data_IF_119228154088
#
_entry.id   IF_119228154088
#
_cell.length_a   1.000
_cell.length_b   1.000
_cell.length_c   1.000
_cell.angle_alpha   90.00
_cell.angle_beta   90.00
_cell.angle_gamma   90.00
#
_symmetry.space_group_name_H-M   'P 1'
#
loop_
_entity.id
_entity.type
_entity.pdbx_description
1 polymer ?
#
# COMPACT_ATOMS: atom_id res chain seq x y z
N UNK A 1 -27.29 22.24 14.96
CA UNK A 1 -26.14 22.49 14.06
C UNK A 1 -25.05 21.90 14.72
N UNK A 2 -24.88 21.35 15.73
CA UNK A 2 -23.39 20.71 16.56
C UNK A 2 -23.59 19.26 16.33
N UNK A 3 -24.71 18.64 15.92
CA UNK A 3 -24.19 16.91 15.49
C UNK A 3 -23.53 16.30 14.46
N UNK A 4 -22.98 17.19 13.54
CA UNK A 4 -22.68 16.63 12.41
C UNK A 4 -21.25 16.88 12.20
N UNK A 5 -20.95 17.24 13.36
CA UNK A 5 -19.02 17.31 12.78
C UNK A 5 -18.25 16.29 13.78
N UNK A 6 -19.18 15.35 14.17
CA UNK A 6 -18.79 14.08 15.21
C UNK A 6 -18.72 13.25 14.23
N UNK A 7 -19.47 12.83 13.46
CA UNK A 7 -19.57 11.56 12.44
C UNK A 7 -18.57 11.49 11.29
N UNK A 8 -18.09 12.80 11.04
CA UNK A 8 -16.88 12.59 10.13
C UNK A 8 -15.71 12.86 10.01
N UNK A 9 -15.37 12.78 11.55
CA UNK A 9 -14.13 12.42 12.59
C UNK A 9 -14.29 10.80 12.44
N UNK A 10 -14.77 10.10 12.35
CA UNK A 10 -15.04 8.47 12.71
C UNK A 10 -14.52 7.81 11.37
N UNK A 11 -15.24 8.24 10.31
CA UNK A 11 -14.50 7.55 9.05
C UNK A 11 -13.30 8.01 8.26
N UNK A 12 -12.68 8.99 8.72
CA UNK A 12 -11.14 9.51 8.46
C UNK A 12 -10.23 8.83 9.29
N UNK A 13 -10.64 8.04 10.05
CA UNK A 13 -9.94 7.87 11.19
C UNK A 13 -8.91 6.94 10.88
N UNK A 14 -9.26 6.20 10.32
CA UNK A 14 -8.66 4.77 9.68
C UNK A 14 -7.11 5.39 9.04
N UNK A 15 -6.88 6.13 8.15
CA UNK A 15 -5.78 6.67 7.66
C UNK A 15 -5.20 8.08 8.42
N UNK A 16 -6.52 8.44 8.97
CA UNK A 16 -5.53 9.52 9.89
C UNK A 16 -4.96 9.05 11.52
N UNK A 17 -4.96 7.82 11.76
CA UNK A 17 -4.33 7.41 12.79
C UNK A 17 -3.35 8.25 13.17
N UNK A 18 -2.20 8.62 11.88
CA UNK A 18 -1.05 9.43 12.51
C UNK A 18 -1.48 10.98 12.86
N UNK A 19 -2.45 11.61 12.70
CA UNK A 19 -2.68 13.06 12.78
C UNK A 19 -3.13 12.93 14.27
N UNK A 20 -3.80 12.42 14.80
CA UNK A 20 -4.59 12.06 16.23
C UNK A 20 -3.51 12.39 17.41
N UNK A 21 -2.36 11.59 17.05
CA UNK A 21 -1.63 11.75 17.97
C UNK A 21 0.34 12.12 17.97
N UNK A 22 0.12 13.20 17.16
CA UNK A 22 1.36 14.19 16.76
C UNK A 22 1.40 15.14 17.97
N UNK A 23 2.88 14.93 18.66
CA UNK A 23 3.52 15.86 19.13
C UNK A 23 3.69 17.38 18.67
N UNK A 24 2.45 18.02 18.76
CA UNK A 24 2.44 19.55 18.34
C UNK A 24 3.63 20.51 19.40
N UNK A 25 5.15 20.67 18.17
CA UNK A 25 5.82 21.38 18.92
C UNK A 25 5.62 23.12 19.13
N UNK A 26 5.40 22.82 17.83
CA UNK A 26 4.33 24.67 17.53
C UNK A 26 2.95 24.55 16.71
N UNK A 27 2.40 25.53 16.69
CA UNK A 27 1.31 26.04 15.83
C UNK A 27 0.50 27.21 16.30
N UNK A 28 0.42 28.12 15.83
CA UNK A 28 -0.23 29.49 15.56
C UNK A 28 -1.32 29.41 15.27
N UNK A 29 -1.84 30.88 15.28
CA UNK A 29 -3.23 31.29 15.09
C UNK A 29 -3.68 31.44 13.45
N UNK A 30 -2.72 31.57 12.68
CA UNK A 30 -2.42 31.49 11.46
C UNK A 30 -2.52 30.07 10.84
N UNK A 31 -2.20 29.18 11.34
CA UNK A 31 -2.66 28.02 10.90
C UNK A 31 -0.88 27.39 10.75
N UNK A 32 -0.02 27.80 11.09
CA UNK A 32 1.50 27.24 10.73
C UNK A 32 1.63 25.94 12.08
N UNK A 33 2.52 24.91 11.27
CA UNK A 33 2.78 24.21 12.33
C UNK A 33 3.90 23.16 12.61
N UNK A 34 4.45 22.97 13.36
CA UNK A 34 5.21 21.83 13.20
C UNK A 34 5.06 20.79 13.97
N UNK A 35 4.99 19.36 14.17
CA UNK A 35 4.70 18.11 14.73
C UNK A 35 5.60 17.25 14.41
N UNK A 36 6.06 16.37 15.37
CA UNK A 36 6.71 15.22 15.56
C UNK A 36 5.33 14.26 15.58
N UNK A 37 5.42 13.46 14.94
CA UNK A 37 4.74 11.62 15.13
C UNK A 37 5.40 10.32 14.75
N UNK A 38 4.91 9.42 14.91
CA UNK A 38 5.45 8.18 14.84
C UNK A 38 4.65 6.96 15.08
N UNK A 39 5.03 5.54 15.21
CA UNK A 39 4.63 4.76 15.65
C UNK A 39 5.78 3.60 16.26
N UNK A 40 5.07 2.65 16.67
CA UNK A 40 5.97 1.39 17.05
C UNK A 40 5.00 0.18 16.96
N UNK A 41 5.35 -0.31 15.61
CA UNK A 41 4.63 -1.64 15.77
C UNK A 41 5.73 -2.66 15.75
N UNK A 42 5.22 -3.97 16.41
CA UNK A 42 5.95 -5.65 16.79
C UNK A 42 4.88 -6.31 16.59
N UNK A 43 5.31 -7.72 16.11
CA UNK A 43 3.96 -8.18 15.35
C UNK A 43 4.67 -8.96 14.29
N UNK A 44 4.20 -10.10 13.81
CA UNK A 44 4.45 -10.76 12.41
C UNK A 44 3.75 -11.60 12.36
N UNK A 45 3.60 -12.56 11.41
CA UNK A 45 3.31 -14.10 10.90
C UNK A 45 3.67 -15.21 11.17
N UNK A 46 3.10 -16.30 11.78
CA UNK A 46 3.08 -17.14 12.17
C UNK A 46 2.28 -18.68 11.90
N UNK A 47 3.22 -19.17 10.76
CA UNK A 47 2.24 -20.71 10.36
C UNK A 47 2.81 -20.28 8.82
N UNK A 48 2.39 -20.86 7.70
CA UNK A 48 2.88 -20.95 6.46
C UNK A 48 2.77 -19.13 5.59
N UNK A 49 3.14 -18.41 5.58
CA UNK A 49 3.04 -16.94 4.53
C UNK A 49 3.10 -17.44 3.63
N UNK A 50 2.11 -16.57 2.68
CA UNK A 50 1.64 -16.07 1.62
C UNK A 50 3.13 -14.88 0.57
N UNK A 51 3.74 -15.24 -0.30
CA UNK A 51 4.54 -14.61 -0.99
C UNK A 51 4.03 -14.81 -2.54
N UNK A 52 3.32 -13.74 -3.28
CA UNK A 52 2.56 -14.41 -5.09
C UNK A 52 2.42 -15.52 -5.25
N UNK A 53 1.70 -15.93 -4.28
CA UNK A 53 1.05 -17.38 -4.66
C UNK A 53 1.56 -18.76 -4.20
N UNK A 54 2.33 -18.89 -3.39
CA UNK A 54 3.41 -19.66 -3.18
C UNK A 54 3.38 -19.38 -1.38
N UNK A 55 3.16 -21.16 -0.71
CA UNK A 55 2.92 -21.01 0.65
C UNK A 55 4.43 -21.11 0.64
N UNK A 56 5.37 -20.50 1.41
CA UNK A 56 6.66 -20.84 2.15
C UNK A 56 5.81 -21.66 3.60
N UNK A 57 6.22 -22.90 3.48
CA UNK A 57 5.98 -24.55 4.20
C UNK A 57 7.16 -24.43 5.21
N UNK A 58 8.02 -23.30 5.10
CA UNK A 58 9.48 -23.49 6.08
C UNK A 58 8.67 -24.10 7.25
N UNK A 59 9.02 -25.00 8.05
CA UNK A 59 8.63 -25.50 8.93
C UNK A 59 9.23 -24.52 10.44
N UNK A 60 9.51 -23.27 10.17
CA UNK A 60 10.05 -22.70 11.18
C UNK A 60 9.26 -20.90 10.99
N UNK A 61 8.32 -20.75 10.81
CA UNK A 61 7.71 -19.67 10.11
C UNK A 61 7.21 -18.58 11.39
N UNK A 62 8.06 -18.17 11.61
CA UNK A 62 7.87 -16.82 12.48
C UNK A 62 8.29 -15.54 10.93
N UNK A 63 7.86 -14.80 10.73
CA UNK A 63 8.16 -13.37 9.79
C UNK A 63 8.39 -12.60 11.05
N UNK A 64 9.12 -11.66 11.03
CA UNK A 64 9.22 -10.86 11.92
C UNK A 64 8.34 -9.23 11.09
N UNK A 65 7.64 -8.67 11.24
CA UNK A 65 7.02 -7.20 10.60
C UNK A 65 7.37 -6.48 12.02
N UNK A 66 8.17 -6.33 12.45
CA UNK A 66 8.13 -5.58 14.06
C UNK A 66 9.18 -4.39 12.89
N UNK A 67 8.61 -2.66 13.07
CA UNK A 67 9.13 -1.82 12.47
C UNK A 67 8.95 -0.24 13.60
N UNK A 68 9.38 0.73 13.31
CA UNK A 68 9.34 1.65 13.88
C UNK A 68 9.21 2.59 12.52
N UNK A 69 8.65 3.79 13.23
CA UNK A 69 7.88 4.81 11.79
C UNK A 69 8.49 6.62 12.59
N UNK A 70 9.62 6.96 12.81
CA UNK A 70 9.80 8.66 13.26
C UNK A 70 9.08 10.06 11.95
N UNK A 71 8.58 10.36 11.82
CA UNK A 71 7.50 11.60 11.34
C UNK A 71 8.29 13.27 11.82
N UNK A 72 8.58 13.97 10.67
CA UNK A 72 8.28 15.12 11.10
C UNK A 72 7.75 15.50 9.96
N UNK A 73 5.97 16.86 10.27
CA UNK A 73 5.60 17.51 9.19
C UNK A 73 5.57 18.79 9.91
N UNK A 74 5.36 19.64 8.84
CA UNK A 74 5.57 20.99 9.31
C UNK A 74 4.80 22.04 8.17
N UNK A 75 4.16 22.64 8.33
CA UNK A 75 3.15 23.75 7.15
C UNK A 75 3.67 25.25 7.98
N UNK A 76 3.93 26.40 7.26
CA UNK A 76 4.20 27.40 7.12
C UNK A 76 3.80 28.40 5.98
N UNK A 77 2.41 29.14 6.13
CA UNK A 77 1.63 29.99 5.21
C UNK A 77 1.81 28.88 4.25
N UNK A 78 1.98 28.97 3.05
CA UNK A 78 1.14 28.26 2.34
C UNK A 78 2.39 26.76 1.77
N UNK A 79 3.10 26.71 2.07
CA UNK A 79 3.94 25.59 1.97
C UNK A 79 4.00 24.64 2.89
N UNK A 80 4.43 23.70 3.34
CA UNK A 80 4.34 22.28 3.75
C UNK A 80 5.07 21.03 3.51
N UNK A 81 5.20 20.72 4.46
CA UNK A 81 6.99 20.01 3.89
C UNK A 81 6.53 18.48 4.83
N UNK A 82 6.82 17.08 4.63
CA UNK A 82 6.77 15.82 5.54
C UNK A 82 8.53 15.56 5.33
N UNK A 83 9.22 15.12 6.09
CA UNK A 83 10.45 13.75 6.46
C UNK A 83 9.68 12.80 7.17
N UNK A 84 9.93 11.66 6.68
CA UNK A 84 9.59 10.44 7.41
C UNK A 84 10.79 8.99 7.35
N UNK A 85 11.34 8.65 8.35
CA UNK A 85 12.05 7.63 8.82
C UNK A 85 11.60 6.31 8.98
N UNK A 86 11.73 5.51 8.36
CA UNK A 86 11.54 3.91 8.82
C UNK A 86 12.54 3.04 9.16
N UNK A 87 12.13 2.43 10.14
CA UNK A 87 13.56 1.37 10.57
C UNK A 87 12.87 -0.12 10.66
N UNK A 88 13.09 -0.61 10.03
CA UNK A 88 12.50 -1.88 9.57
C UNK A 88 13.39 -3.09 9.13
N UNK A 89 13.24 -4.06 9.12
CA UNK A 89 13.73 -5.46 8.33
C UNK A 89 14.06 -4.85 6.91
N UNK A 90 15.78 -4.94 6.25
CA UNK A 90 16.04 -4.70 5.43
C UNK A 90 15.27 -5.57 4.43
N UNK A 91 14.42 -6.92 4.62
CA UNK A 91 14.07 -7.83 3.47
C UNK A 91 12.94 -8.06 4.75
N UNK A 92 12.14 -6.90 4.65
CA UNK A 92 10.69 -7.22 5.71
C UNK A 92 9.31 -7.98 5.09
N UNK A 93 9.91 -8.55 4.06
CA UNK A 93 8.64 -9.90 3.36
C UNK A 93 9.12 -10.94 3.59
N UNK A 94 10.27 -11.06 4.21
CA UNK A 94 10.81 -12.83 5.10
C UNK A 94 11.05 -12.13 6.69
N UNK A 95 10.79 -10.85 6.90
CA UNK A 95 11.43 -10.75 8.31
C UNK A 95 12.95 -11.26 8.20
N UNK A 96 13.49 -10.99 7.24
CA UNK A 96 14.70 -11.66 7.44
C UNK A 96 16.06 -10.44 7.48
N UNK A 97 17.32 -10.13 7.68
CA UNK A 97 18.45 -8.92 7.29
C UNK A 97 18.51 -8.46 8.70
N UNK A 98 19.22 -7.42 8.45
CA UNK A 98 19.56 -6.46 9.04
C UNK A 98 18.22 -5.27 9.55
N UNK A 99 18.06 -4.91 10.96
CA UNK A 99 17.24 -3.52 10.75
C UNK A 99 18.40 -2.58 10.13
N UNK A 100 17.39 -1.97 9.19
CA UNK A 100 17.99 -0.79 8.31
C UNK A 100 16.76 0.47 8.97
N UNK A 101 17.67 1.54 8.69
CA UNK A 101 16.71 3.18 9.08
C UNK A 101 16.70 3.70 7.20
N UNK A 102 15.48 3.87 6.61
CA UNK A 102 14.90 4.32 5.19
C UNK A 102 14.66 5.50 5.36
N UNK A 103 14.23 6.56 4.50
CA UNK A 103 13.74 7.68 4.37
C UNK A 103 12.27 6.98 3.64
N UNK A 104 11.42 7.14 3.97
CA UNK A 104 9.71 6.66 3.56
C UNK A 104 9.22 8.10 2.93
N UNK A 105 9.53 9.37 3.44
CA UNK A 105 8.97 10.43 2.62
C UNK A 105 10.06 11.73 2.81
N UNK A 106 9.58 12.01 1.54
CA UNK A 106 10.79 13.47 2.34
C UNK A 106 10.08 14.68 0.27
N UNK A 107 9.48 15.11 1.00
CA UNK A 107 8.70 16.20 0.16
C UNK A 107 8.58 17.49 0.61
N UNK A 108 8.08 18.64 -0.02
CA UNK A 108 7.53 20.14 -0.22
C UNK A 108 6.38 20.26 -1.13
N UNK A 109 5.28 20.59 -0.67
CA UNK A 109 4.34 20.78 -0.89
C UNK A 109 3.85 22.73 -0.53
N UNK A 110 2.91 22.68 -1.71
CA UNK A 110 2.18 24.12 -1.86
C UNK A 110 0.63 23.91 -1.78
N UNK A 111 0.04 24.72 -1.17
CA UNK A 111 -1.69 24.65 -1.17
C UNK A 111 -1.53 25.84 -2.32
N UNK A 112 -2.26 25.57 -3.14
CA UNK A 112 -2.66 26.47 -4.71
C UNK A 112 -3.74 26.95 -4.53
N UNK A 113 -5.24 26.33 -3.54
CA UNK A 113 -6.36 26.47 -3.39
C UNK A 113 -6.50 26.28 -1.90
N UNK A 114 -7.53 26.69 -1.75
CA UNK A 114 -8.63 26.22 -0.05
C UNK A 114 -8.72 24.50 -0.50
N UNK A 115 -8.15 23.61 0.31
CA UNK A 115 -8.53 22.31 0.29
C UNK A 115 -7.49 21.43 -1.51
N UNK A 116 -6.80 22.15 -2.01
CA UNK A 116 -5.86 22.07 -2.97
C UNK A 116 -4.51 22.14 -3.13
N UNK A 117 -3.62 21.43 -3.10
CA UNK A 117 -2.56 21.26 -2.90
C UNK A 117 -1.47 20.22 -3.95
N UNK A 118 -0.26 21.01 -4.14
CA UNK A 118 0.65 19.96 -5.03
C UNK A 118 1.98 19.88 -4.18
N UNK A 119 2.38 18.52 -4.06
CA UNK A 119 3.95 18.81 -3.40
C UNK A 119 4.98 17.76 -4.37
N UNK A 120 5.78 18.18 -4.12
CA UNK A 120 7.38 17.48 -4.90
C UNK A 120 8.30 16.05 -3.85
N UNK A 121 9.16 15.05 -4.58
CA UNK A 121 9.73 14.87 -3.87
C UNK A 121 9.74 12.99 -3.88
N UNK A 122 10.41 12.78 -2.09
CA UNK A 122 10.01 11.08 -1.96
C UNK A 122 8.57 11.13 -1.67
N UNK A 123 7.39 10.69 -2.09
CA UNK A 123 5.79 10.90 -1.61
C UNK A 123 4.94 9.60 -2.84
N UNK A 124 4.03 9.14 -1.60
CA UNK A 124 3.27 7.91 -2.38
C UNK A 124 2.88 8.27 -3.81
N UNK A 125 2.31 7.82 -4.48
CA UNK A 125 1.68 8.14 -5.73
C UNK A 125 0.04 8.45 -5.16
N UNK A 126 -0.39 8.64 -6.08
CA UNK A 126 -2.01 9.12 -6.17
C UNK A 126 -2.48 8.68 -5.62
N UNK A 127 -3.15 7.41 -6.30
CA UNK A 127 -3.70 5.83 -5.80
C UNK A 127 -3.31 5.05 -4.55
N UNK A 128 -2.08 5.55 -3.88
CA UNK A 128 -1.65 4.09 -3.18
C UNK A 128 -2.28 4.52 -1.87
N UNK A 129 -2.46 5.16 -1.22
CA UNK A 129 -3.28 5.22 -0.35
C UNK A 129 -4.89 4.58 -0.25
N UNK A 130 -5.48 4.61 -1.48
CA UNK A 130 -6.93 4.16 -1.55
C UNK A 130 -7.06 2.65 -2.86
N UNK A 131 -5.54 2.17 -2.86
CA UNK A 131 -5.52 0.84 -3.26
C UNK A 131 -6.43 -0.68 -2.98
N UNK A 132 -6.24 -0.42 -1.53
CA UNK A 132 -6.91 -1.31 -0.43
C UNK A 132 -8.02 -0.62 0.23
N UNK A 133 -8.78 0.11 -0.19
CA UNK A 133 -9.87 1.48 0.53
C UNK A 133 -11.14 0.71 0.54
N UNK A 134 -11.33 -1.09 0.41
CA UNK A 134 -12.34 -1.26 0.87
C UNK A 134 -12.01 -2.31 2.00
N UNK A 135 -10.69 -2.82 2.12
CA UNK A 135 -10.50 -3.43 2.76
C UNK A 135 -10.78 -3.16 4.24
N UNK A 136 -10.98 -3.79 5.55
CA UNK A 136 -10.59 -4.03 6.51
C UNK A 136 -10.44 -4.22 7.81
N UNK A 137 -9.15 -5.47 6.77
CA UNK A 137 -8.37 -6.38 7.75
C UNK A 137 -6.79 -5.60 7.68
N UNK A 138 -5.63 -6.09 8.81
CA UNK A 138 -4.03 -5.65 8.72
C UNK A 138 -3.54 -6.52 7.57
N UNK A 139 -3.83 -7.88 7.69
CA UNK A 139 -2.73 -8.64 6.35
C UNK A 139 -3.63 -9.40 5.48
N UNK A 140 -2.74 -9.75 4.44
CA UNK A 140 -3.00 -10.51 3.44
C UNK A 140 -4.31 -10.44 2.69
N UNK A 141 -4.35 -9.34 1.88
CA UNK A 141 -5.00 -8.31 1.02
C UNK A 141 -5.39 -8.92 -0.11
N UNK A 142 -5.94 -8.72 -0.76
CA UNK A 142 -5.95 -8.48 -2.79
C UNK A 142 -5.55 -6.69 -2.55
N UNK A 143 -4.18 -6.55 -3.28
CA UNK A 143 -4.02 -5.37 -3.27
C UNK A 143 -3.26 -5.47 -5.38
N UNK A 144 -3.48 -3.89 -5.47
CA UNK A 144 -2.76 -3.90 -6.62
C UNK A 144 -1.58 -4.06 -6.72
N UNK A 145 -1.23 -4.03 -8.07
CA UNK A 145 0.92 -3.82 -8.07
C UNK A 145 0.93 -2.51 -8.46
N UNK A 146 0.41 -1.34 -7.97
CA UNK A 146 0.57 0.11 -7.65
C UNK A 146 2.10 0.24 -7.33
N UNK A 147 2.44 1.30 -7.83
CA UNK A 147 3.94 1.84 -7.60
C UNK A 147 4.28 2.27 -6.42
N UNK A 148 3.27 2.42 -5.17
CA UNK A 148 3.41 3.01 -4.05
C UNK A 148 4.35 4.06 -4.00
N UNK A 149 5.25 4.27 -2.96
CA UNK A 149 6.35 5.48 -2.71
C UNK A 149 7.25 6.05 -3.80
N UNK A 150 7.39 6.59 -4.58
CA UNK A 150 8.68 6.53 -5.83
C UNK A 150 8.92 8.26 -5.14
N UNK A 151 10.34 8.44 -5.45
CA UNK A 151 11.09 9.26 -5.80
C UNK A 151 10.80 10.20 -6.72
N UNK A 152 11.04 11.43 -7.16
CA UNK A 152 11.00 12.28 -8.30
C UNK A 152 9.82 12.48 -8.73
N UNK A 153 8.67 12.52 -7.68
CA UNK A 153 7.39 12.59 -7.47
C UNK A 153 6.70 14.02 -7.92
N UNK A 154 5.93 13.91 -8.69
CA UNK A 154 5.01 15.59 -8.38
C UNK A 154 3.66 14.88 -8.21
N UNK A 155 2.31 15.38 -6.94
CA UNK A 155 1.58 15.16 -7.16
C UNK A 155 0.91 16.08 -6.88
N UNK A 156 -0.37 16.15 -7.33
CA UNK A 156 -1.79 17.25 -6.86
C UNK A 156 -2.40 16.22 -6.10
N UNK A 157 -3.53 16.91 -5.09
CA UNK A 157 -4.83 16.52 -4.59
C UNK A 157 -5.55 18.28 -4.34
N UNK A 158 -6.45 17.20 -4.50
CA UNK A 158 -8.18 18.51 -4.54
C UNK A 158 -9.13 17.67 -3.66
N UNK A 159 -9.90 18.76 -3.14
CA UNK A 159 -10.95 18.27 -2.40
C UNK A 159 -12.22 19.35 -2.70
N UNK A 160 -13.31 18.91 -3.60
CA UNK A 160 -14.51 19.60 -4.05
C UNK A 160 -15.71 19.30 -3.68
N UNK A 161 -16.36 19.70 -3.58
CA UNK A 161 -18.43 19.50 -3.02
C UNK A 161 -18.12 18.90 -1.63
N UNK A 162 -17.12 19.21 -0.45
CA UNK A 162 -16.80 18.81 0.07
C UNK A 162 -16.66 17.07 0.19
N UNK A 163 -17.41 16.34 -0.51
CA UNK A 163 -16.97 14.82 -0.45
C UNK A 163 -16.30 14.30 -1.16
N UNK A 164 -15.88 15.13 -2.55
CA UNK A 164 -15.22 14.23 -3.59
C UNK A 164 -13.78 15.09 -3.52
N UNK A 165 -12.82 13.98 -3.48
CA UNK A 165 -11.50 14.53 -3.97
C UNK A 165 -11.18 13.48 -5.15
N UNK A 166 -9.82 14.53 -6.16
CA UNK A 166 -9.31 14.05 -6.64
C UNK A 166 -7.55 13.94 -6.60
N UNK A 167 -6.82 13.30 -7.34
CA UNK A 167 -5.59 13.25 -7.22
C UNK A 167 -5.21 12.31 -8.45
N UNK A 168 -3.48 12.94 -9.15
CA UNK A 168 -3.06 12.59 -9.97
C UNK A 168 -1.19 13.07 -9.30
N UNK A 169 -0.78 11.86 -9.91
CA UNK A 169 1.29 12.12 -10.04
C UNK A 169 1.23 12.00 -11.05
N UNK A 170 2.76 12.48 -11.29
CA UNK A 170 3.55 11.87 -12.25
C UNK A 170 5.26 11.50 -11.47
N UNK A 171 5.50 10.15 -11.80
CA UNK A 171 6.45 9.93 -11.34
C UNK A 171 7.80 9.58 -12.54
N UNK A 172 8.72 10.66 -12.52
CA UNK A 172 10.11 10.54 -13.39
C UNK A 172 11.02 9.40 -12.89
N UNK A 173 11.24 8.76 -14.13
CA UNK A 173 12.06 7.03 -13.67
C UNK A 173 11.67 6.43 -12.23
N UNK A 174 10.43 5.71 -12.11
CA UNK A 174 10.09 5.26 -11.07
C UNK A 174 10.51 3.47 -10.91
N UNK A 175 11.07 3.56 -9.64
CA UNK A 175 11.58 2.32 -9.24
C UNK A 175 10.90 1.28 -8.67
N UNK A 176 11.08 -0.28 -8.40
CA UNK A 176 10.29 -0.88 -8.01
C UNK A 176 10.87 -0.80 -5.87
N UNK A 177 10.79 -1.61 -5.36
CA UNK A 177 11.07 -1.95 -4.04
C UNK A 177 12.56 -2.41 -3.89
N UNK A 178 12.41 -3.08 -5.25
CA UNK A 178 13.66 -3.92 -5.52
C UNK A 178 14.99 -2.99 -6.31
N UNK A 179 14.56 -1.96 -6.67
CA UNK A 179 15.56 -1.51 -7.85
C UNK A 179 15.04 -1.52 -9.14
N UNK A 180 14.74 -2.02 -9.32
CA UNK A 180 14.20 -2.28 -10.53
C UNK A 180 13.39 -1.11 -11.40
N UNK A 181 14.29 -0.84 -12.14
CA UNK A 181 13.02 0.66 -13.01
C UNK A 181 11.95 0.17 -13.51
N UNK A 182 11.46 0.68 -13.50
CA UNK A 182 9.32 0.80 -14.12
C UNK A 182 9.48 1.37 -14.84
N UNK A 183 10.82 2.41 -15.62
CA UNK A 183 10.05 3.72 -16.41
C UNK A 183 9.17 4.72 -15.50
N UNK A 184 8.77 5.63 -16.65
CA UNK A 184 7.72 7.05 -15.82
C UNK A 184 6.40 6.49 -15.53
N UNK A 185 6.10 6.84 -14.28
CA UNK A 185 4.65 6.73 -13.90
C UNK A 185 3.78 7.29 -14.18
N UNK A 186 2.53 7.51 -14.44
CA UNK A 186 0.96 8.05 -14.62
C UNK A 186 0.23 7.16 -13.48
N UNK A 187 -0.19 8.31 -12.42
CA UNK A 187 -0.97 7.57 -11.34
C UNK A 187 -1.92 8.56 -11.11
N UNK A 188 -3.44 8.22 -10.51
CA UNK A 188 -4.15 9.13 -10.44
C UNK A 188 -5.92 8.05 -9.57
N UNK A 189 -6.31 8.85 -9.37
CA UNK A 189 -7.95 8.79 -8.74
C UNK A 189 -9.13 9.41 -8.67
N UNK A 190 -10.07 9.16 -8.52
CA UNK A 190 -11.42 10.27 -8.48
C UNK A 190 -11.66 9.06 -7.38
N UNK A 191 -12.70 9.97 -6.01
CA UNK A 191 -12.98 9.11 -5.22
C UNK A 191 -14.48 10.17 -4.49
N UNK A 192 -15.78 9.54 -4.29
CA UNK A 192 -16.70 10.09 -3.06
C UNK A 192 -16.57 9.55 -1.54
N UNK A 193 -16.75 10.57 -1.07
CA UNK A 193 -16.12 10.32 0.86
C UNK A 193 -17.20 10.94 1.47
N UNK A 194 -18.27 10.41 1.45
CA UNK A 194 -19.67 10.85 2.55
C UNK A 194 -19.72 10.14 3.20
N UNK A 195 -20.68 10.54 4.46
CA UNK A 195 -20.48 10.01 5.93
C UNK A 195 -21.03 8.50 6.21
N UNK A 196 -21.45 7.88 5.04
CA UNK A 196 -22.03 6.65 5.35
C UNK A 196 -21.77 6.03 4.02
N UNK A 197 -21.18 5.94 3.16
CA UNK A 197 -20.77 6.14 1.84
C UNK A 197 -19.63 6.78 1.23
N UNK A 198 -18.94 5.52 1.09
CA UNK A 198 -17.60 5.87 -0.08
C UNK A 198 -17.10 5.28 -0.84
N UNK A 199 -16.48 5.95 -2.20
CA UNK A 199 -16.04 4.86 -2.97
C UNK A 199 -14.90 5.59 -4.07
N UNK A 200 -13.92 4.68 -4.66
CA UNK A 200 -12.76 5.66 -5.46
C UNK A 200 -12.41 4.09 -6.24
N UNK A 201 -11.91 5.22 -7.33
CA UNK A 201 -11.76 4.60 -8.59
C UNK A 201 -10.35 4.86 -8.79
N UNK A 202 -9.15 4.24 -9.22
CA UNK A 202 -8.10 4.67 -8.97
C UNK A 202 -7.22 3.88 -10.78
N UNK A 203 -6.03 4.72 -11.02
CA UNK A 203 -5.47 4.27 -12.37
C UNK A 203 -4.28 4.45 -12.58
N UNK A 204 -3.16 3.21 -12.80
CA UNK A 204 -1.77 3.64 -13.16
C UNK A 204 -1.60 3.29 -14.66
N UNK A 205 -0.49 3.95 -14.72
CA UNK A 205 0.37 3.34 -16.19
C UNK A 205 1.74 4.09 -15.78
N UNK A 206 2.37 2.92 -16.47
CA UNK A 206 3.86 2.47 -16.56
C UNK A 206 4.47 2.87 -18.15
N UNK A 207 5.64 3.22 -17.99
CA UNK A 207 6.05 3.25 -19.23
C UNK A 207 6.94 1.97 -19.71
N UNK A 208 7.20 1.47 -18.61
CA UNK A 208 8.48 0.20 -18.38
C UNK A 208 9.61 0.97 -18.86
N UNK A 209 10.94 -0.25 -18.76
CA UNK A 209 12.26 0.58 -19.23
C UNK A 209 12.93 -0.61 -20.47
N UNK A 210 12.51 0.15 -21.43
CA UNK A 210 12.57 -0.41 -22.52
C UNK A 210 13.97 -1.48 -22.62
N UNK A 211 14.24 -2.71 -22.63
CA UNK A 211 15.44 -3.56 -22.68
C UNK A 211 16.63 -3.21 -21.49
N UNK A 212 16.36 -2.47 -20.70
CA UNK A 212 17.03 -1.99 -19.17
C UNK A 212 16.51 -3.00 -18.20
N UNK A 213 15.45 -3.20 -17.89
CA UNK A 213 14.35 -3.70 -16.93
C UNK A 213 13.42 -5.55 -17.11
N UNK A 214 13.23 -5.94 -15.94
CA UNK A 214 12.38 -6.74 -16.01
C UNK A 214 11.03 -6.22 -16.39
N UNK A 215 10.66 -5.12 -16.11
CA UNK A 215 9.36 -4.73 -16.17
C UNK A 215 9.14 -3.69 -17.59
N UNK A 216 8.55 -3.87 -18.22
CA UNK A 216 7.95 -3.09 -19.55
C UNK A 216 6.84 -2.30 -19.09
N UNK A 217 5.62 -2.45 -19.96
CA UNK A 217 4.40 -1.02 -19.82
C UNK A 217 3.67 -2.34 -19.01
N UNK A 218 3.07 -0.95 -18.12
CA UNK A 218 2.02 -1.41 -17.27
C UNK A 218 0.60 -0.77 -17.15
N UNK A 219 -0.63 -1.28 -17.30
CA UNK A 219 -1.86 -0.65 -16.62
C UNK A 219 -2.44 -1.33 -15.81
N UNK A 220 -3.02 -0.45 -15.10
CA UNK A 220 -3.50 -0.92 -13.52
C UNK A 220 -4.74 0.05 -14.13
N UNK A 221 -5.81 -0.83 -13.00
CA UNK A 221 -7.34 -0.09 -12.67
C UNK A 221 -7.53 -0.44 -11.01
N UNK A 222 -8.39 0.25 -10.30
CA UNK A 222 -8.41 0.23 -9.26
C UNK A 222 -10.09 0.44 -8.77
N UNK A 223 -10.62 -0.22 -7.49
CA UNK A 223 -11.72 0.22 -7.11
C UNK A 223 -12.09 -0.43 -5.96
N UNK A 224 -12.34 0.54 -5.02
CA UNK A 224 -12.68 0.54 -3.68
C UNK A 224 -13.57 1.32 -3.18
N UNK A 225 -14.32 0.45 -2.07
CA UNK A 225 -16.01 1.04 -1.61
C UNK A 225 -15.96 0.82 0.24
N UNK A 226 -16.50 1.34 0.57
CA UNK A 226 -16.70 1.54 1.85
C UNK A 226 -18.31 1.84 2.10
N UNK A 227 -19.23 1.22 2.98
CA UNK A 227 -20.16 1.41 3.86
C UNK A 227 -20.25 0.82 4.89
N UNK A 228 -20.98 2.18 5.87
CA UNK A 228 -21.39 1.87 7.03
C UNK A 228 -22.76 1.64 7.02
N UNK A 229 -23.49 0.68 7.75
CA UNK A 229 -24.91 0.14 7.63
C UNK A 229 -25.33 0.81 8.47
N UNK A 230 -24.78 1.06 9.84
CA UNK A 230 -25.28 1.41 10.79
C UNK A 230 -23.62 1.60 11.20
N UNK A 231 -23.72 2.32 13.03
CA UNK A 231 -22.20 2.61 13.65
C UNK A 231 -21.64 1.45 14.00
N UNK A 232 -22.02 0.53 14.43
CA UNK A 232 -21.26 -1.15 14.19
C UNK A 232 -20.78 -1.58 13.20
N UNK A 233 -21.70 -1.81 11.98
CA UNK A 233 -21.48 -2.83 10.46
C UNK A 233 -21.00 -1.95 9.60
N UNK A 234 -20.20 -2.38 9.25
CA UNK A 234 -19.27 -1.48 8.08
C UNK A 234 -19.30 -2.38 7.09
N UNK A 235 -19.14 -2.22 5.63
CA UNK A 235 -18.71 -3.16 4.74
C UNK A 235 -18.19 -2.93 3.69
N UNK A 236 -17.20 -3.24 2.66
CA UNK A 236 -16.06 -3.43 2.20
C UNK A 236 -16.19 -3.88 0.94
N UNK A 237 -15.65 -3.61 0.18
CA UNK A 237 -15.47 -4.01 -1.23
C UNK A 237 -14.25 -3.40 -2.26
N UNK A 238 -13.49 -4.21 -2.54
CA UNK A 238 -11.99 -3.92 -3.49
C UNK A 238 -12.28 -4.74 -5.04
N UNK A 239 -11.59 -4.13 -5.86
CA UNK A 239 -11.59 -4.99 -7.30
C UNK A 239 -10.70 -4.09 -8.12
N UNK A 240 -9.59 -4.75 -8.94
CA UNK A 240 -8.55 -4.05 -9.89
C UNK A 240 -8.40 -5.16 -11.08
N UNK A 241 -7.88 -4.99 -11.99
CA UNK A 241 -7.26 -5.33 -12.83
C UNK A 241 -6.23 -4.79 -13.42
N UNK A 242 -5.24 -5.51 -13.86
CA UNK A 242 -3.63 -5.14 -13.96
C UNK A 242 -3.31 -6.26 -15.44
N UNK A 243 -2.49 -5.14 -16.61
CA UNK A 243 -2.00 -5.67 -17.16
C UNK A 243 -0.20 -5.77 -16.76
N UNK A 244 0.66 -6.32 -16.59
CA UNK A 244 2.03 -5.80 -17.11
C UNK A 244 2.98 -6.84 -18.01
N UNK A 245 3.68 -5.82 -18.78
CA UNK A 245 4.67 -6.55 -19.42
C UNK A 245 6.09 -6.85 -18.25
N UNK A 246 6.13 -8.21 -18.69
CA UNK A 246 7.43 -8.60 -18.02
C UNK A 246 8.26 -9.29 -18.80
N UNK A 247 9.72 -9.08 -18.89
CA UNK A 247 10.77 -9.43 -19.74
C UNK A 247 11.04 -10.73 -19.61
N UNK A 248 11.53 -11.42 -20.73
CA UNK A 248 12.71 -12.39 -20.85
C UNK A 248 13.72 -11.95 -20.71
N UNK A 249 14.58 -12.52 -20.10
CA UNK A 249 16.38 -12.05 -19.76
C UNK A 249 17.18 -12.73 -20.61
N UNK A 250 17.71 -12.51 -21.22
CA UNK A 250 19.00 -12.83 -22.12
C UNK A 250 19.68 -12.30 -21.74
N UNK A 251 21.05 -12.90 -21.74
CA UNK A 251 22.67 -13.00 -20.97
C UNK A 251 23.38 -12.76 -22.12
N UNK A 252 23.88 -11.49 -22.56
CA UNK A 252 24.97 -11.25 -23.62
C UNK A 252 25.89 -11.07 -23.14
N UNK A 253 27.05 -11.83 -22.99
CA UNK A 253 28.27 -12.03 -23.09
C UNK A 253 29.24 -10.94 -23.94
N UNK A 254 29.69 -10.09 -23.27
CA UNK A 254 30.52 -9.30 -24.00
C UNK A 254 32.15 -10.11 -24.08
N UNK A 255 32.01 -10.56 -25.71
CA UNK A 255 33.27 -11.38 -25.65
C UNK A 255 34.36 -10.35 -26.02
N UNK A 256 34.22 -8.84 -25.25
CA UNK A 256 35.71 -7.67 -25.16
C UNK A 256 36.17 -7.50 -23.80
N UNK A 257 35.01 -8.14 -22.75
CA UNK A 257 34.94 -7.70 -21.58
C UNK A 257 34.13 -9.07 -20.80
N UNK A 258 34.82 -9.77 -20.27
CA UNK A 258 34.66 -11.20 -20.15
C UNK A 258 33.84 -11.22 -18.64
N UNK A 259 34.10 -9.74 -17.78
CA UNK A 259 33.79 -9.84 -16.68
C UNK A 259 32.72 -9.01 -16.45
N UNK A 260 32.03 -8.39 -17.60
CA UNK A 260 30.92 -7.13 -17.77
C UNK A 260 29.87 -8.40 -18.24
N UNK A 261 29.49 -8.91 -17.74
CA UNK A 261 27.60 -9.75 -17.96
C UNK A 261 26.92 -8.42 -18.31
N UNK A 262 26.22 -8.10 -19.41
CA UNK A 262 24.89 -7.36 -19.64
C UNK A 262 24.10 -8.57 -19.62
N UNK A 263 22.99 -7.97 -18.45
CA UNK A 263 21.79 -8.63 -18.61
C UNK A 263 21.21 -7.64 -19.91
N UNK A 264 20.36 -8.69 -21.25
CA UNK A 264 19.24 -7.44 -22.51
C UNK A 264 18.30 -8.07 -22.01
N UNK A 265 17.17 -7.34 -21.80
CA UNK A 265 15.68 -7.99 -21.54
C UNK A 265 15.05 -7.07 -23.26
N UNK A 266 14.97 -8.31 -24.08
CA UNK A 266 14.53 -8.15 -24.67
C UNK A 266 13.32 -8.58 -25.52
N UNK A 267 12.46 -9.21 -25.12
CA UNK A 267 11.38 -9.98 -25.17
C UNK A 267 10.09 -9.64 -24.09
N UNK A 268 9.20 -9.48 -24.40
CA UNK A 268 8.41 -9.09 -23.13
C UNK A 268 6.88 -10.13 -23.09
N UNK A 269 6.48 -10.14 -22.15
CA UNK A 269 5.31 -11.29 -22.44
C UNK A 269 4.36 -10.46 -21.42
N UNK A 270 3.34 -10.19 -21.65
CA UNK A 270 2.61 -9.45 -20.89
C UNK A 270 1.54 -10.65 -19.82
N UNK A 271 1.04 -10.08 -19.07
CA UNK A 271 0.76 -10.72 -17.61
C UNK A 271 -0.52 -10.11 -17.39
N UNK A 272 -1.72 -10.84 -17.29
CA UNK A 272 -2.69 -10.00 -16.62
C UNK A 272 -3.06 -10.46 -15.24
N UNK A 273 -3.92 -9.76 -14.30
CA UNK A 273 -3.53 -10.01 -12.73
C UNK A 273 -5.38 -9.55 -12.55
N UNK A 274 -5.72 -10.10 -11.97
CA UNK A 274 -7.32 -9.76 -11.52
C UNK A 274 -7.48 -10.45 -10.12
N UNK A 275 -8.36 -9.18 -9.42
CA UNK A 275 -8.44 -9.68 -7.86
C UNK A 275 -9.83 -8.71 -7.11
N UNK A 276 -10.68 -9.72 -6.60
CA UNK A 276 -11.87 -8.84 -5.29
C UNK A 276 -11.74 -8.99 -4.09
N UNK A 277 -11.93 -8.49 -3.42
CA UNK A 277 -12.40 -8.65 -1.86
C UNK A 277 -13.75 -8.24 -1.19
N UNK A 278 -14.09 -8.90 -0.43
CA UNK A 278 -15.29 -8.32 0.32
C UNK A 278 -14.84 -8.28 1.24
N UNK A 279 -15.41 -6.88 2.44
CA UNK A 279 -14.61 -7.27 4.12
C UNK A 279 -15.66 -6.51 4.63
N UNK A 280 -16.06 -7.00 5.58
CA UNK A 280 -16.72 -6.72 6.80
C UNK A 280 -15.85 -6.19 8.33
N UNK A 281 -16.45 -5.08 8.64
CA UNK A 281 -16.30 -4.93 10.38
C UNK A 281 -17.73 -4.93 11.37
N UNK A 282 -17.29 -5.20 12.45
CA UNK A 282 -18.32 -4.92 13.05
C UNK A 282 -17.43 -4.72 14.53
N UNK A 283 -18.03 -3.54 15.02
CA UNK A 283 -17.46 -2.87 16.44
C UNK A 283 -18.53 -3.29 17.21
N UNK A 284 -17.99 -4.24 18.60
CA UNK A 284 -18.94 -4.73 19.16
C UNK A 284 -19.09 -3.76 20.57
N UNK A 285 -17.42 -3.07 20.44
CA UNK A 285 -17.49 -1.71 22.07
C UNK A 285 -16.38 -0.89 21.46
N UNK A 286 -16.21 0.30 22.06
CA UNK A 286 -15.20 1.22 21.47
C UNK A 286 -13.67 0.95 21.53
N UNK A 287 -14.02 -0.76 21.71
CA UNK A 287 -12.36 -1.18 22.14
C UNK A 287 -11.93 -2.61 21.48
N UNK A 288 -13.12 -3.34 21.13
CA UNK A 288 -13.39 -4.41 20.51
C UNK A 288 -13.82 -4.31 19.00
N UNK A 289 -13.34 -4.93 17.97
CA UNK A 289 -13.48 -5.26 16.77
C UNK A 289 -13.57 -6.35 16.22
N UNK A 290 -14.46 -6.67 15.30
CA UNK A 290 -14.13 -8.38 14.87
C UNK A 290 -13.83 -7.51 13.46
N UNK A 291 -13.11 -8.37 12.59
CA UNK A 291 -13.09 -7.69 11.60
C UNK A 291 -12.80 -9.45 9.99
N UNK A 292 -13.24 -9.57 9.28
CA UNK A 292 -12.82 -10.72 8.25
C UNK A 292 -13.09 -9.94 6.66
N UNK A 293 -12.25 -10.76 5.91
CA UNK A 293 -12.17 -10.67 4.31
C UNK A 293 -12.73 -11.87 3.61
N UNK A 294 -13.19 -11.98 2.36
CA UNK A 294 -13.28 -13.04 1.63
C UNK A 294 -12.43 -12.80 0.16
N UNK A 295 -11.47 -13.45 -0.42
CA UNK A 295 -10.15 -12.72 -1.37
C UNK A 295 -10.49 -13.93 -2.25
N UNK A 296 -10.62 -13.45 -3.47
CA UNK A 296 -9.80 -13.91 -4.72
C UNK A 296 -9.27 -13.30 -5.38
N UNK A 297 -8.69 -13.80 -6.38
CA UNK A 297 -7.24 -13.37 -7.41
C UNK A 297 -6.66 -14.21 -8.47
N UNK A 298 -6.92 -13.80 -9.31
CA UNK A 298 -6.65 -15.14 -10.60
C UNK A 298 -5.32 -14.09 -11.53
N UNK A 299 -4.26 -15.15 -11.68
CA UNK A 299 -3.12 -14.83 -12.37
C UNK A 299 -3.43 -15.25 -14.03
N UNK A 300 -3.08 -14.84 -14.40
CA UNK A 300 -2.78 -15.42 -16.36
C UNK A 300 -1.55 -16.28 -16.14
N UNK A 301 -1.61 -17.74 -16.28
CA UNK A 301 -0.53 -18.59 -15.72
C UNK A 301 0.88 -18.16 -17.13
N UNK A 302 1.84 -17.74 -16.80
CA UNK A 302 3.13 -17.90 -17.25
C UNK A 302 3.30 -19.09 -17.47
N UNK A 303 4.11 -19.27 -19.21
CA UNK A 303 4.42 -20.67 -20.53
C UNK A 303 5.63 -20.47 -19.17
N UNK A 304 5.56 -22.15 -18.27
CA UNK A 304 6.77 -22.80 -17.68
C UNK A 304 8.06 -22.85 -18.11
N UNK A 305 7.86 -22.96 -19.91
CA UNK A 305 8.85 -23.11 -20.58
C UNK A 305 10.11 -21.83 -20.61
N UNK A 306 9.58 -20.65 -20.36
CA UNK A 306 10.78 -19.58 -19.93
C UNK A 306 11.54 -19.33 -18.88
N UNK A 307 12.69 -19.70 -18.95
CA UNK A 307 14.19 -19.66 -18.42
C UNK A 307 14.36 -18.25 -17.81
N UNK A 308 13.42 -17.59 -17.59
CA UNK A 308 13.51 -16.09 -17.10
C UNK A 308 13.02 -16.02 -15.56
N UNK A 309 12.37 -16.75 -15.31
CA UNK A 309 12.02 -16.81 -13.94
C UNK A 309 12.46 -18.49 -13.80
N UNK A 310 12.63 -18.60 -12.34
CA UNK A 310 12.62 -20.31 -11.96
C UNK A 310 11.66 -20.33 -11.61
N UNK A 311 11.01 -21.09 -12.68
CA UNK A 311 9.21 -21.39 -13.06
C UNK A 311 8.50 -22.07 -11.79
N UNK A 312 9.07 -21.52 -10.54
CA UNK A 312 7.87 -22.01 -9.48
C UNK A 312 7.29 -20.65 -8.99
N UNK A 313 7.92 -19.56 -9.46
CA UNK A 313 7.18 -17.74 -8.51
C UNK A 313 5.64 -18.00 -9.37
N UNK A 314 5.53 -18.66 -10.43
CA UNK A 314 3.97 -18.54 -11.59
C UNK A 314 3.45 -19.72 -11.67
N UNK A 315 3.66 -21.01 -11.02
CA UNK A 315 2.97 -22.27 -11.29
C UNK A 315 1.78 -22.27 -10.67
N UNK A 316 1.14 -21.26 -10.06
CA UNK A 316 0.58 -21.45 -9.08
C UNK A 316 -0.69 -21.49 -10.25
N UNK A 317 -2.02 -22.13 -10.25
CA UNK A 317 -3.13 -21.79 -11.26
C UNK A 317 -3.26 -20.83 -11.15
N UNK A 318 -4.91 -20.93 -12.39
CA UNK A 318 -5.12 -19.52 -12.86
C UNK A 318 -5.80 -18.56 -11.76
N UNK A 319 -6.11 -19.40 -10.16
CA UNK A 319 -7.03 -18.31 -9.53
C UNK A 319 -6.96 -19.21 -8.42
N UNK A 320 -7.02 -18.54 -7.18
CA UNK A 320 -6.64 -18.58 -5.61
C UNK A 320 -7.62 -17.54 -5.12
N UNK A 321 -8.48 -18.50 -3.35
CA UNK A 321 -9.22 -17.82 -2.96
C UNK A 321 -8.81 -18.36 -1.02
N UNK A 322 -8.93 -17.00 -0.34
CA UNK A 322 -8.59 -17.16 0.64
C UNK A 322 -9.88 -16.07 1.84
N UNK A 323 -9.87 -16.99 2.94
CA UNK A 323 -10.69 -15.99 4.27
C UNK A 323 -9.87 -15.49 5.15
N UNK A 324 -9.90 -14.22 5.50
CA UNK A 324 -9.59 -13.58 6.66
C UNK A 324 -10.21 -13.45 7.89
N UNK A 325 -10.18 -13.77 8.90
CA UNK A 325 -10.72 -13.58 10.40
C UNK A 325 -9.78 -12.84 11.27
N UNK A 326 -10.24 -11.67 11.53
CA UNK A 326 -9.13 -11.10 12.79
C UNK A 326 -10.07 -10.19 14.28
N UNK A 327 -9.58 -10.19 14.76
CA UNK A 327 -9.95 -9.30 16.35
C UNK A 327 -9.31 -7.97 16.37
N UNK A 328 -9.21 -7.33 16.59
CA UNK A 328 -8.67 -5.93 17.30
C UNK A 328 -9.08 -5.60 18.30
N UNK A 329 -8.38 -4.82 19.48
CA UNK A 329 -8.52 -4.58 20.23
C UNK A 329 -7.68 -3.26 20.78
N UNK A 330 -8.45 -2.15 20.64
CA UNK A 330 -7.86 -0.56 21.13
C UNK A 330 -7.85 -0.63 22.41
N UNK A 331 -6.53 -0.66 23.54
CA UNK A 331 -6.66 -0.26 24.86
C UNK A 331 -6.81 0.76 24.73
N UNK A 332 -6.19 1.94 23.88
CA UNK A 332 -6.59 3.54 23.67
C UNK A 332 -6.74 3.80 22.79
N UNK A 333 -6.59 5.43 22.27
CA UNK A 333 -7.29 6.20 21.21
C UNK A 333 -5.67 5.82 19.97
N UNK A 334 -4.38 5.59 20.56
CA UNK A 334 -3.16 5.58 19.81
C UNK A 334 -2.96 3.73 20.07
N UNK A 335 -3.27 2.89 20.45
CA UNK A 335 -2.95 2.10 20.09
C UNK A 335 -4.29 0.75 19.57
N UNK A 336 -3.48 0.18 18.99
CA UNK A 336 -4.00 -1.52 18.58
C UNK A 336 -3.38 -2.93 18.89
N UNK A 337 -3.88 -4.11 19.22
CA UNK A 337 -3.53 -5.39 19.49
C UNK A 337 -4.41 -6.15 18.38
N UNK A 338 -4.01 -6.51 17.37
CA UNK A 338 -4.62 -7.46 16.19
C UNK A 338 -4.03 -8.71 16.02
N UNK A 339 -5.07 -9.52 15.66
CA UNK A 339 -5.30 -10.95 15.60
C UNK A 339 -6.04 -11.23 14.73
N UNK A 340 -5.37 -12.13 13.49
CA UNK A 340 -6.18 -12.25 12.25
C UNK A 340 -5.31 -13.98 12.57
N UNK A 341 -6.47 -15.08 11.54
CA UNK A 341 -6.17 -15.92 10.77
C UNK A 341 -6.50 -15.98 9.17
N UNK A 342 -5.33 -16.26 8.63
CA UNK A 342 -5.77 -16.86 6.88
C UNK A 342 -5.92 -18.21 6.60
N UNK A 343 -6.77 -18.27 6.11
CA UNK A 343 -6.98 -20.04 5.64
C UNK A 343 -7.61 -20.09 4.24
N UNK A 344 -7.01 -20.64 2.99
CA UNK A 344 -7.31 -20.79 1.71
C UNK A 344 -6.26 -21.54 0.43
N UNK A 345 -6.28 -21.08 -0.06
CA UNK A 345 -5.39 -21.44 -1.24
C UNK A 345 -4.20 -20.44 -1.28
N UNK A 346 -4.45 -19.14 -0.79
CA UNK A 346 -3.45 -18.11 -0.89
C UNK A 346 -2.57 -17.88 0.24
N UNK A 347 -3.18 -18.76 1.48
CA UNK A 347 -2.82 -17.64 2.57
C UNK A 347 -3.34 -19.02 3.99
N UNK A 348 -2.67 -19.45 4.83
CA UNK A 348 -3.16 -20.24 5.94
C UNK A 348 -2.04 -19.93 6.42
N UNK A 349 -1.77 -18.91 7.60
CA UNK A 349 -0.68 -18.64 8.96
C UNK A 349 -1.90 -17.63 9.91
N UNK A 350 -1.50 -17.61 10.69
CA UNK A 350 -1.64 -16.65 11.80
C UNK A 350 -0.92 -14.86 11.87
N UNK A 351 -1.59 -13.91 12.29
CA UNK A 351 -1.01 -12.73 12.29
C UNK A 351 -0.92 -12.19 13.58
N UNK A 352 -0.23 -12.02 14.50
CA UNK A 352 -0.46 -10.96 15.40
C UNK A 352 0.55 -9.63 15.42
N UNK A 353 -0.16 -8.98 16.05
CA UNK A 353 0.43 -7.36 16.18
C UNK A 353 0.02 -6.37 17.07
N UNK A 354 1.37 -5.51 17.73
CA UNK A 354 0.35 -4.79 18.51
C UNK A 354 1.44 -3.18 18.29
N UNK A 355 0.77 -2.06 17.86
CA UNK A 355 0.76 -0.96 17.25
C UNK A 355 0.58 0.23 18.39
N UNK A 356 1.48 0.86 18.73
CA UNK A 356 1.44 1.90 19.26
C UNK A 356 1.69 3.27 18.45
N UNK A 357 1.00 4.40 18.22
CA UNK A 357 1.04 5.73 17.45
C UNK A 357 1.07 6.87 18.43
N UNK A 358 2.10 7.48 18.14
CA UNK A 358 1.94 9.13 19.03
C UNK A 358 2.54 10.02 18.53
#
# INVERSE_FOLDING_TARGET
MLKRNAVAIAISSLFMATAVNAATIYEDDNGDFLKLYGEVGVGGHVGANYEYGEFYTDEKSYIDDSFATLGVKGKRDKMHYRLELDYERENWKHGSGDLVLTIDKLFVGYDVWENQYIEAGLTDTAFDDYDKWGDFTFDTTVETGEAGDQDVTIKYEGRYFDDVKFGASYTYGGKSSSGSELGDIVNGYIGYFGDSFSAVVGLEGRGGSDGKSKYGEQRLVGFGMRYAVNDTIHLGFNAFYEEEDIARKETVIDNTDKENKQSIFNDYQTQENQGALVSAKYIFTKQWELVGSYNYEEYEAWDPSSDVWDGKRYSWGTSRTWGTLGVNYKPTSSSIIALEMNAGDAAQDAYAYARVYF
#
